data_IF_905310798515
#
_entry.id   IF_905310798515
#
_cell.length_a   1.000
_cell.length_b   1.000
_cell.length_c   1.000
_cell.angle_alpha   90.00
_cell.angle_beta   90.00
_cell.angle_gamma   90.00
#
_symmetry.space_group_name_H-M   'P 1'
#
loop_
_entity.id
_entity.type
_entity.pdbx_description
1 polymer ?
#
# COMPACT_ATOMS: atom_id res chain seq x y z
N UNK A 1 8.21 -54.38 -8.12
CA UNK A 1 9.39 -53.28 -7.98
C UNK A 1 8.90 -52.11 -8.31
N UNK A 2 8.12 -51.43 -7.14
CA UNK A 2 7.29 -50.20 -7.28
C UNK A 2 7.51 -49.31 -5.88
N UNK A 3 7.66 -50.11 -4.55
CA UNK A 3 7.85 -49.55 -3.02
C UNK A 3 8.62 -48.93 -3.35
N UNK A 4 10.08 -49.10 -3.22
CA UNK A 4 11.03 -48.34 -3.44
C UNK A 4 11.18 -47.35 -4.02
N UNK A 5 10.94 -46.91 -5.17
CA UNK A 5 10.57 -45.68 -5.61
C UNK A 5 9.55 -44.40 -5.06
N UNK A 6 8.39 -44.92 -4.30
CA UNK A 6 7.16 -44.48 -3.24
C UNK A 6 7.86 -44.05 -2.35
N UNK A 7 8.88 -44.82 -1.60
CA UNK A 7 9.36 -44.58 -0.51
C UNK A 7 10.70 -43.30 -0.41
N UNK A 8 11.40 -42.93 -2.05
CA UNK A 8 12.27 -42.42 -2.34
C UNK A 8 11.70 -40.95 -2.47
N UNK A 9 10.15 -41.08 -3.57
CA UNK A 9 9.81 -40.03 -3.54
C UNK A 9 9.37 -39.32 -2.76
N UNK A 10 8.71 -40.20 -1.58
CA UNK A 10 8.07 -39.32 -0.02
C UNK A 10 9.35 -38.03 0.74
N UNK A 11 10.79 -38.99 0.77
CA UNK A 11 11.57 -38.70 1.50
C UNK A 11 11.64 -37.27 0.79
N UNK A 12 12.23 -37.18 -0.80
CA UNK A 12 12.31 -36.22 -1.51
C UNK A 12 11.19 -34.82 -1.94
N UNK A 13 9.87 -35.41 -1.29
CA UNK A 13 8.73 -34.33 -1.14
C UNK A 13 8.99 -33.24 0.37
N UNK A 14 9.40 -34.92 1.48
CA UNK A 14 9.76 -34.20 2.80
C UNK A 14 11.04 -33.20 3.07
N UNK A 15 12.31 -33.27 2.06
CA UNK A 15 12.96 -32.38 1.97
C UNK A 15 12.55 -31.64 1.33
N UNK A 16 11.90 -31.08 0.06
CA UNK A 16 11.67 -29.79 -0.25
C UNK A 16 10.47 -29.15 0.68
N UNK A 17 9.74 -30.11 0.96
CA UNK A 17 9.21 -29.52 2.13
C UNK A 17 9.37 -28.48 3.61
N UNK A 18 10.74 -29.50 3.52
CA UNK A 18 11.58 -28.52 5.13
C UNK A 18 12.23 -27.51 4.48
N UNK A 19 13.15 -27.67 3.41
CA UNK A 19 13.55 -26.31 2.54
C UNK A 19 12.86 -24.79 1.66
N UNK A 20 11.67 -25.65 1.98
CA UNK A 20 10.66 -24.56 1.38
C UNK A 20 10.57 -23.47 2.67
N UNK A 21 10.27 -24.16 3.90
CA UNK A 21 10.11 -23.93 5.38
C UNK A 21 11.08 -22.86 5.74
N UNK A 22 12.09 -23.37 5.46
CA UNK A 22 13.55 -22.78 5.39
C UNK A 22 13.52 -21.39 4.83
N UNK A 23 13.37 -21.16 4.19
CA UNK A 23 13.17 -19.73 3.26
C UNK A 23 11.77 -18.91 3.46
N UNK A 24 10.74 -19.49 4.27
CA UNK A 24 9.61 -18.30 4.22
C UNK A 24 10.18 -17.53 6.03
N UNK A 25 11.07 -17.55 6.38
CA UNK A 25 11.70 -17.20 7.92
C UNK A 25 12.14 -16.55 7.67
N UNK A 26 13.00 -16.12 6.43
CA UNK A 26 13.65 -14.69 6.28
C UNK A 26 13.39 -13.38 5.49
N UNK A 27 12.26 -13.58 4.99
CA UNK A 27 11.65 -12.40 4.68
C UNK A 27 10.81 -11.62 5.98
N UNK A 28 11.26 -11.15 7.18
CA UNK A 28 10.63 -10.07 7.66
C UNK A 28 10.18 -9.64 6.75
N UNK A 29 8.86 -9.69 6.94
CA UNK A 29 7.84 -8.51 5.70
C UNK A 29 7.25 -7.37 6.63
N UNK A 30 7.09 -6.24 5.95
CA UNK A 30 6.94 -4.62 6.69
C UNK A 30 6.65 -4.59 7.89
N UNK A 31 5.17 -5.22 7.57
CA UNK A 31 4.46 -5.44 8.99
C UNK A 31 5.11 -6.27 10.50
N UNK A 32 5.79 -7.14 10.17
CA UNK A 32 6.22 -8.14 11.18
C UNK A 32 7.80 -7.30 11.72
N UNK A 33 8.22 -6.52 10.90
CA UNK A 33 9.52 -5.39 11.43
C UNK A 33 8.76 -4.74 12.06
N UNK A 34 7.38 -4.04 11.58
CA UNK A 34 7.31 -2.85 12.37
C UNK A 34 6.31 -3.02 13.40
N UNK A 35 5.70 -4.40 13.90
CA UNK A 35 5.08 -5.27 14.58
C UNK A 35 6.58 -5.21 15.83
N UNK A 36 7.34 -5.94 16.02
CA UNK A 36 8.94 -5.83 16.63
C UNK A 36 9.38 -4.53 17.17
N UNK A 37 9.30 -3.61 16.27
CA UNK A 37 9.76 -2.66 16.50
C UNK A 37 8.87 -1.59 17.38
N UNK A 38 7.93 -1.43 17.02
CA UNK A 38 6.63 -0.72 18.40
C UNK A 38 6.90 -1.51 19.74
N UNK A 39 7.21 -2.53 19.81
CA UNK A 39 7.16 -3.14 20.92
C UNK A 39 8.84 -3.03 21.97
N UNK A 40 10.16 -3.18 20.72
CA UNK A 40 10.74 -2.90 21.38
C UNK A 40 11.39 -1.67 21.76
N UNK A 41 10.94 -0.22 20.92
CA UNK A 41 10.85 1.22 21.01
C UNK A 41 9.36 1.83 22.26
N UNK A 42 8.60 0.80 22.32
CA UNK A 42 7.35 1.36 23.43
C UNK A 42 8.60 1.76 24.66
N UNK A 43 8.18 3.20 24.83
CA UNK A 43 8.04 3.56 25.96
C UNK A 43 9.90 4.56 25.88
N UNK A 44 10.76 4.17 24.86
CA UNK A 44 12.14 3.91 24.54
C UNK A 44 12.97 5.92 24.03
N UNK A 45 11.74 5.86 23.53
CA UNK A 45 11.90 7.46 22.80
C UNK A 45 11.24 8.31 23.17
N UNK A 46 11.63 9.71 23.65
CA UNK A 46 11.19 10.86 24.24
C UNK A 46 10.92 11.63 22.61
N UNK A 47 10.17 12.55 22.85
CA UNK A 47 9.59 13.45 21.99
C UNK A 47 10.65 14.70 22.32
N UNK A 48 11.26 15.19 21.08
CA UNK A 48 12.26 16.30 21.56
C UNK A 48 11.00 17.93 21.46
N UNK A 49 11.87 18.31 22.86
CA UNK A 49 10.76 19.79 23.42
C UNK A 49 11.21 20.30 22.03
N UNK A 50 11.91 20.49 21.13
CA UNK A 50 11.44 21.44 20.06
C UNK A 50 11.53 20.81 18.68
N UNK A 51 11.01 21.03 18.04
CA UNK A 51 10.81 20.55 16.02
C UNK A 51 12.06 21.26 15.83
N UNK A 52 11.84 22.52 15.62
CA UNK A 52 12.38 23.09 15.11
C UNK A 52 12.21 23.52 13.57
N UNK A 53 10.81 23.99 13.77
CA UNK A 53 9.82 24.47 12.65
C UNK A 53 8.23 25.53 13.03
N UNK A 54 8.83 26.29 14.26
CA UNK A 54 7.95 25.89 15.00
C UNK A 54 7.38 27.93 14.77
N UNK A 55 8.04 28.24 14.00
CA UNK A 55 7.77 29.69 13.27
C UNK A 55 6.71 29.48 12.19
N UNK A 56 6.65 28.16 11.24
CA UNK A 56 5.47 27.93 10.65
C UNK A 56 4.33 27.68 11.06
N UNK A 57 3.99 27.28 12.16
CA UNK A 57 2.96 27.23 13.15
C UNK A 57 2.11 28.53 13.36
N UNK A 58 2.90 29.67 12.91
CA UNK A 58 1.97 30.89 13.01
C UNK A 58 1.34 30.79 11.63
N UNK A 59 2.08 30.63 10.68
CA UNK A 59 1.27 30.63 9.01
C UNK A 59 0.51 29.19 8.95
N UNK A 60 0.48 28.17 9.42
CA UNK A 60 -0.88 27.33 9.80
C UNK A 60 -1.93 27.64 9.88
N UNK A 61 -2.49 28.26 11.10
CA UNK A 61 -3.61 29.13 11.75
C UNK A 61 -4.17 30.19 10.64
N UNK A 62 -3.60 30.22 10.10
CA UNK A 62 -4.62 31.53 8.86
C UNK A 62 -5.26 30.60 7.93
N UNK A 63 -4.72 29.42 7.65
CA UNK A 63 -5.87 28.57 7.42
C UNK A 63 -5.09 28.88 5.33
N UNK A 64 -5.23 30.29 5.40
CA UNK A 64 -5.17 31.13 3.71
C UNK A 64 -3.76 30.77 3.23
N UNK A 65 -2.86 30.00 3.28
CA UNK A 65 -1.76 29.63 2.50
C UNK A 65 -2.03 28.24 1.80
N UNK A 66 -3.00 27.34 2.26
CA UNK A 66 -3.52 25.94 2.26
C UNK A 66 -4.73 26.21 1.20
N UNK A 67 -5.56 27.45 1.31
CA UNK A 67 -6.56 27.61 0.95
C UNK A 67 -6.70 28.30 -0.14
N UNK A 68 -5.85 29.10 -0.46
CA UNK A 68 -5.09 30.00 -1.98
C UNK A 68 -5.06 28.80 -2.57
N UNK A 69 -4.65 27.81 -2.71
CA UNK A 69 -4.31 26.75 -3.65
C UNK A 69 -5.32 26.21 -3.94
N UNK A 70 -6.59 26.09 -2.90
CA UNK A 70 -8.16 26.09 -2.92
C UNK A 70 -8.73 26.43 -3.88
N UNK A 71 -8.25 27.86 -3.87
CA UNK A 71 -9.22 29.19 -4.28
C UNK A 71 -9.22 29.31 -5.87
N UNK A 72 -10.21 30.26 -6.16
CA UNK A 72 -11.75 29.82 -6.57
C UNK A 72 -11.02 29.12 -8.35
N UNK A 73 -10.45 29.08 -8.75
CA UNK A 73 -10.53 28.49 -10.12
C UNK A 73 -9.80 27.05 -10.70
N UNK A 74 -8.62 26.89 -9.92
CA UNK A 74 -7.78 25.77 -9.88
C UNK A 74 -8.30 24.21 -9.74
N UNK A 75 -8.21 23.95 -8.80
CA UNK A 75 -8.83 22.75 -8.27
C UNK A 75 -10.45 22.49 -8.57
N UNK A 76 -11.36 23.24 -8.57
CA UNK A 76 -12.48 23.20 -8.89
C UNK A 76 -12.16 22.85 -10.60
N UNK A 77 -11.66 23.32 -11.22
CA UNK A 77 -11.79 23.17 -12.56
C UNK A 77 -11.07 21.89 -12.83
N UNK A 78 -10.31 21.77 -12.36
CA UNK A 78 -9.64 20.24 -12.26
C UNK A 78 -10.60 19.23 -11.92
N UNK A 79 -11.44 19.36 -10.37
CA UNK A 79 -12.52 18.33 -10.42
C UNK A 79 -13.83 18.22 -11.28
N UNK A 80 -13.86 19.56 -12.42
CA UNK A 80 -14.41 19.31 -13.08
C UNK A 80 -14.18 18.80 -14.88
N UNK A 81 -13.02 19.01 -14.92
CA UNK A 81 -12.79 18.26 -16.30
C UNK A 81 -12.28 16.77 -15.16
N UNK A 82 -11.99 16.70 -14.63
CA UNK A 82 -12.32 14.67 -14.47
C UNK A 82 -13.26 14.56 -13.85
N UNK A 83 -14.59 15.03 -13.52
CA UNK A 83 -15.82 14.69 -13.77
C UNK A 83 -16.70 14.56 -14.79
N UNK A 84 -16.12 15.55 -15.73
CA UNK A 84 -16.92 15.18 -16.94
C UNK A 84 -16.00 14.36 -18.24
N UNK A 85 -14.89 14.13 -17.70
CA UNK A 85 -13.91 13.07 -18.07
C UNK A 85 -14.67 11.68 -18.20
N UNK A 86 -14.81 11.62 -16.74
CA UNK A 86 -15.77 10.13 -16.10
C UNK A 86 -16.88 9.91 -16.68
N UNK A 87 -17.31 11.24 -17.03
CA UNK A 87 -18.75 11.07 -17.59
C UNK A 87 -18.68 10.44 -18.98
N UNK A 88 -17.87 10.96 -19.67
CA UNK A 88 -17.60 10.57 -21.33
C UNK A 88 -17.02 9.67 -21.49
N UNK A 89 -16.33 8.66 -20.83
CA UNK A 89 -16.04 7.37 -20.52
C UNK A 89 -16.94 6.90 -20.28
N UNK A 90 -18.19 6.86 -19.28
CA UNK A 90 -19.08 6.29 -19.32
C UNK A 90 -20.41 6.60 -20.55
N UNK A 91 -20.28 7.88 -20.53
CA UNK A 91 -21.64 7.59 -21.95
C UNK A 91 -21.54 7.80 -23.04
N UNK A 92 -19.88 7.10 -23.36
CA UNK A 92 -18.89 6.41 -24.18
C UNK A 92 -19.95 4.69 -23.36
N UNK A 93 -21.03 4.39 -23.65
CA UNK A 93 -21.64 2.65 -23.25
C UNK A 93 -20.94 2.51 -23.82
N UNK A 94 -20.01 1.47 -23.46
CA UNK A 94 -19.42 0.04 -23.99
C UNK A 94 -20.43 -0.53 -24.32
N UNK A 95 -20.74 -0.63 -25.70
CA UNK A 95 -22.49 -1.32 -26.32
C UNK A 95 -21.46 -2.67 -26.23
N UNK A 96 -21.97 -3.64 -24.93
CA UNK A 96 -21.17 -4.93 -25.67
C UNK A 96 -22.32 -5.65 -26.33
N UNK A 97 -21.88 -5.67 -27.57
CA UNK A 97 -23.27 -6.02 -28.50
C UNK A 97 -22.76 -7.37 -28.55
N UNK A 98 -23.77 -8.27 -28.03
CA UNK A 98 -23.67 -9.44 -28.16
C UNK A 98 -24.01 -10.35 -29.50
N UNK A 99 -22.96 -10.44 -30.19
CA UNK A 99 -23.03 -10.94 -31.79
C UNK A 99 -22.70 -12.61 -31.79
N UNK A 100 -23.77 -13.25 -31.17
CA UNK A 100 -23.70 -14.71 -31.75
C UNK A 100 -23.44 -14.89 -33.37
N UNK A 101 -22.09 -15.42 -33.82
CA UNK A 101 -22.45 -16.32 -35.17
C UNK A 101 -22.60 -17.72 -34.77
#
# INVERSE_FOLDING_TARGET
>A
MSDRGKQEEEKEVSRLRSELSSSEEKDDNGRERLKRHRIEMGGRVWIPDIWGQEDLLKDWIDCNAFDACLGPNGLMSARASLVEEGRRTTSQRLRIDNRCS
#
